data_IF_136590965698
#
_entry.id   IF_136590965698
#
_cell.length_a   1.000
_cell.length_b   1.000
_cell.length_c   1.000
_cell.angle_alpha   90.00
_cell.angle_beta   90.00
_cell.angle_gamma   90.00
#
_symmetry.space_group_name_H-M   'P 1'
#
loop_
_entity.id
_entity.type
_entity.pdbx_description
1 polymer ?
#
# COMPACT_ATOMS: atom_id res chain seq x y z
N UNK A 1 62.76 -15.72 -29.89
CA UNK A 1 61.20 -15.83 -30.28
C UNK A 1 60.25 -16.37 -29.42
N UNK A 2 60.98 -17.12 -28.24
CA UNK A 2 60.11 -18.00 -27.43
C UNK A 2 60.09 -17.36 -26.08
N UNK A 3 60.55 -16.01 -26.06
CA UNK A 3 60.03 -15.19 -24.36
C UNK A 3 58.72 -14.02 -24.89
N UNK A 4 59.01 -13.50 -25.82
CA UNK A 4 58.06 -12.68 -26.36
C UNK A 4 56.25 -13.64 -26.52
N UNK A 5 55.92 -14.62 -26.39
CA UNK A 5 54.82 -15.21 -26.36
C UNK A 5 54.15 -15.56 -24.87
N UNK A 6 54.86 -15.95 -23.92
CA UNK A 6 54.82 -16.38 -22.35
C UNK A 6 54.28 -14.54 -22.10
N UNK A 7 54.98 -13.74 -22.23
CA UNK A 7 54.04 -12.30 -22.27
C UNK A 7 52.81 -12.09 -22.77
N UNK A 8 52.59 -12.29 -23.57
CA UNK A 8 50.99 -12.04 -24.55
C UNK A 8 50.15 -13.00 -23.61
N UNK A 9 50.28 -13.90 -23.33
CA UNK A 9 49.79 -14.93 -22.90
C UNK A 9 49.35 -14.74 -21.05
N UNK A 10 50.70 -14.33 -20.22
CA UNK A 10 49.73 -13.23 -18.77
C UNK A 10 48.91 -12.52 -19.21
N UNK A 11 49.49 -11.53 -19.88
CA UNK A 11 48.28 -10.13 -20.46
C UNK A 11 47.04 -10.50 -21.12
N UNK A 12 46.72 -11.00 -21.45
CA UNK A 12 45.47 -11.37 -21.98
C UNK A 12 45.09 -12.44 -20.54
N UNK A 13 45.32 -13.12 -19.98
CA UNK A 13 44.83 -14.19 -18.45
C UNK A 13 44.20 -12.95 -17.45
N UNK A 14 45.03 -11.88 -17.63
CA UNK A 14 44.94 -10.90 -16.62
C UNK A 14 43.44 -9.65 -16.76
N UNK A 15 43.40 -9.47 -18.29
CA UNK A 15 42.39 -8.50 -18.56
C UNK A 15 41.02 -9.60 -18.17
N UNK A 16 41.38 -10.51 -18.73
CA UNK A 16 39.84 -11.91 -18.74
C UNK A 16 39.97 -11.63 -17.27
N UNK A 17 40.25 -11.91 -16.31
CA UNK A 17 40.07 -11.81 -14.47
C UNK A 17 39.74 -10.18 -14.48
N UNK A 18 40.28 -9.82 -14.68
CA UNK A 18 39.29 -8.24 -14.65
C UNK A 18 38.13 -7.74 -14.98
N UNK A 19 37.92 -8.49 -16.31
CA UNK A 19 36.88 -8.32 -17.46
C UNK A 19 35.98 -9.57 -16.42
N UNK A 20 36.21 -10.66 -15.88
CA UNK A 20 35.07 -11.32 -14.91
C UNK A 20 34.87 -10.25 -13.63
N UNK A 21 35.82 -10.24 -12.67
CA UNK A 21 35.20 -9.34 -11.38
C UNK A 21 34.74 -8.34 -11.67
N UNK A 22 34.77 -6.99 -12.65
CA UNK A 22 33.74 -6.11 -13.19
C UNK A 22 32.51 -6.49 -13.49
N UNK A 23 32.17 -7.29 -14.39
CA UNK A 23 31.24 -8.00 -14.75
C UNK A 23 30.53 -8.92 -13.02
N UNK A 24 31.09 -9.12 -12.29
CA UNK A 24 30.45 -9.39 -11.27
C UNK A 24 30.47 -8.49 -9.96
N UNK A 25 30.89 -7.76 -10.43
CA UNK A 25 30.50 -6.29 -9.54
C UNK A 25 29.49 -5.49 -9.87
N UNK A 26 29.31 -5.51 -11.35
CA UNK A 26 27.96 -4.92 -11.90
C UNK A 26 26.59 -5.81 -11.61
N UNK A 27 26.83 -6.61 -11.19
CA UNK A 27 24.96 -7.52 -10.84
C UNK A 27 25.30 -7.72 -9.10
N UNK A 28 25.30 -6.75 -8.83
CA UNK A 28 25.05 -6.21 -7.65
C UNK A 28 23.43 -5.27 -7.96
N UNK A 29 22.50 -5.61 -8.29
CA UNK A 29 21.17 -5.39 -8.45
C UNK A 29 21.00 -4.75 -6.86
N UNK A 30 20.59 -3.29 -7.42
CA UNK A 30 20.26 -2.46 -5.87
C UNK A 30 18.68 -3.19 -5.62
N UNK A 31 19.07 -4.21 -4.45
CA UNK A 31 17.80 -4.42 -4.15
C UNK A 31 17.07 -3.18 -3.77
N UNK A 32 16.27 -2.43 -4.21
CA UNK A 32 15.40 -1.72 -3.45
C UNK A 32 14.83 -1.75 -2.59
N UNK A 33 14.86 -0.99 -1.15
CA UNK A 33 14.78 -1.50 0.17
C UNK A 33 13.42 -1.57 0.33
N UNK A 34 12.69 -2.71 0.38
CA UNK A 34 11.60 -3.01 0.21
C UNK A 34 10.58 -1.93 1.86
N UNK A 35 9.62 -1.26 1.52
CA UNK A 35 8.94 -0.13 2.26
C UNK A 35 7.82 -0.88 3.04
N UNK A 36 8.14 -0.91 4.10
CA UNK A 36 7.53 -0.85 5.43
C UNK A 36 5.78 0.36 5.67
N UNK A 37 5.29 -0.03 5.21
CA UNK A 37 4.27 1.33 5.48
C UNK A 37 3.15 0.82 6.37
N UNK A 38 2.91 1.97 6.91
CA UNK A 38 1.23 2.02 7.51
C UNK A 38 0.10 3.09 6.68
N UNK A 39 -0.85 2.51 6.68
CA UNK A 39 -2.42 3.24 6.25
C UNK A 39 -2.19 4.37 6.98
N UNK A 40 -2.13 5.83 6.92
CA UNK A 40 -1.97 6.86 7.36
C UNK A 40 -4.03 7.73 7.69
N UNK A 41 -4.78 7.43 8.53
CA UNK A 41 -5.73 8.14 8.21
C UNK A 41 -5.97 8.79 9.65
N UNK A 42 -5.99 10.15 9.65
CA UNK A 42 -6.05 10.44 10.70
C UNK A 42 -7.25 11.24 11.46
N UNK A 43 -8.67 10.74 11.16
CA UNK A 43 -9.39 10.70 11.43
C UNK A 43 -10.44 10.19 12.84
N UNK A 44 -9.67 10.33 14.08
CA UNK A 44 -9.62 9.55 15.03
C UNK A 44 -10.68 10.21 15.99
N UNK A 45 -10.55 9.76 17.20
CA UNK A 45 -11.58 9.72 18.05
C UNK A 45 -13.33 10.23 17.59
N UNK A 46 -13.62 11.30 17.62
CA UNK A 46 -15.42 11.77 17.53
C UNK A 46 -14.99 12.27 15.91
N UNK A 47 -13.92 12.65 15.05
CA UNK A 47 -13.55 12.95 13.99
C UNK A 47 -14.46 12.01 12.35
N UNK A 48 -15.12 12.17 11.95
CA UNK A 48 -15.78 11.71 10.99
C UNK A 48 -15.88 12.42 9.25
N UNK A 49 -15.13 11.78 8.60
CA UNK A 49 -15.01 12.41 7.04
C UNK A 49 -16.63 12.68 6.44
N UNK A 50 -17.48 11.87 6.68
CA UNK A 50 -18.67 11.67 6.16
C UNK A 50 -19.85 13.17 6.89
N UNK A 51 -19.00 13.11 7.89
CA UNK A 51 -19.97 14.56 8.60
C UNK A 51 -19.34 15.72 7.74
N UNK A 52 -18.00 16.08 7.06
CA UNK A 52 -17.04 16.92 6.78
C UNK A 52 -16.60 17.56 8.12
N UNK A 53 -15.93 16.49 9.27
CA UNK A 53 -15.00 16.53 10.15
C UNK A 53 -13.41 17.14 9.13
N UNK A 54 -12.42 17.92 9.46
CA UNK A 54 -11.15 18.03 9.09
C UNK A 54 -10.17 17.76 9.83
N UNK A 55 -9.22 17.09 9.88
CA UNK A 55 -8.40 16.94 11.05
C UNK A 55 -7.60 18.24 11.13
N UNK A 56 -6.74 18.43 12.35
CA UNK A 56 -6.23 20.10 12.52
C UNK A 56 -4.47 19.64 12.09
N UNK A 57 -3.82 20.40 11.98
CA UNK A 57 -2.63 20.32 11.54
C UNK A 57 -1.65 19.69 13.21
N UNK A 58 -2.02 20.61 14.01
CA UNK A 58 -1.82 19.70 15.59
C UNK A 58 -1.85 18.29 15.62
N UNK A 59 -3.53 17.65 15.60
CA UNK A 59 -3.80 16.43 15.30
C UNK A 59 -2.64 15.60 14.50
N UNK A 60 -2.60 15.79 13.18
CA UNK A 60 -1.25 15.47 12.45
C UNK A 60 0.14 15.05 12.93
N UNK A 61 0.84 16.27 13.39
CA UNK A 61 1.59 16.08 13.71
C UNK A 61 2.01 15.36 15.16
N UNK A 62 0.82 15.55 15.94
CA UNK A 62 0.60 14.43 17.27
C UNK A 62 0.83 13.28 16.77
N UNK A 63 -0.23 12.33 15.76
CA UNK A 63 -0.49 10.99 15.42
C UNK A 63 1.22 10.71 15.02
N UNK A 64 1.58 11.48 13.80
CA UNK A 64 2.94 11.17 13.47
C UNK A 64 3.92 11.20 14.14
N UNK A 65 3.86 12.12 15.48
CA UNK A 65 5.31 11.69 16.40
C UNK A 65 5.05 10.11 17.34
N UNK A 66 3.68 10.58 17.58
CA UNK A 66 3.70 8.72 17.89
C UNK A 66 3.44 7.85 17.23
N UNK A 67 3.31 7.45 15.83
CA UNK A 67 3.60 6.38 15.26
C UNK A 67 5.10 6.53 14.84
N UNK A 68 5.88 7.10 14.87
CA UNK A 68 7.47 7.07 14.79
C UNK A 68 8.17 6.59 15.80
N UNK A 69 7.51 7.23 17.30
CA UNK A 69 7.57 6.85 18.09
C UNK A 69 7.71 5.64 18.61
N UNK A 70 6.28 4.92 18.21
CA UNK A 70 6.28 3.72 18.88
C UNK A 70 6.32 2.24 17.94
N UNK A 71 6.72 2.84 16.63
CA UNK A 71 6.31 1.87 15.61
C UNK A 71 7.96 1.82 14.97
N UNK A 72 8.15 1.43 14.47
CA UNK A 72 9.19 0.90 12.98
C UNK A 72 8.96 1.89 11.87
N UNK A 73 7.91 2.32 11.31
CA UNK A 73 7.21 2.75 10.41
C UNK A 73 7.82 4.19 9.83
N UNK A 74 8.57 4.80 9.38
CA UNK A 74 9.22 5.56 8.46
C UNK A 74 8.78 5.78 6.93
N UNK A 75 7.09 4.91 6.55
CA UNK A 75 6.37 5.49 5.15
C UNK A 75 5.04 5.22 5.60
N UNK A 76 4.32 5.81 5.08
CA UNK A 76 3.00 6.37 5.26
C UNK A 76 2.01 5.74 3.93
N UNK A 77 0.89 5.65 3.86
CA UNK A 77 -0.02 5.86 3.00
C UNK A 77 -1.32 7.06 3.36
N UNK A 78 -1.24 7.78 2.48
CA UNK A 78 -2.88 8.60 2.73
C UNK A 78 -3.56 8.51 2.05
N UNK A 79 -4.81 9.17 2.10
CA UNK A 79 -6.39 8.61 1.66
C UNK A 79 -6.61 10.03 0.94
N UNK A 80 -6.20 11.12 0.60
CA UNK A 80 -6.46 12.42 0.50
C UNK A 80 -5.39 13.38 0.34
N UNK A 81 -5.81 14.44 -0.37
CA UNK A 81 -4.62 15.31 -0.22
C UNK A 81 -5.40 17.07 -0.30
N UNK A 82 -6.82 16.91 0.19
CA UNK A 82 -7.42 17.99 0.40
C UNK A 82 -7.71 18.04 2.32
N UNK A 83 -8.83 18.98 2.88
CA UNK A 83 -9.50 19.03 4.01
C UNK A 83 -8.80 18.61 5.25
N UNK A 84 -7.37 19.14 5.53
CA UNK A 84 -6.86 19.09 6.19
C UNK A 84 -5.68 18.12 6.32
N UNK A 85 -6.21 17.14 5.38
CA UNK A 85 -4.75 15.73 5.20
C UNK A 85 -3.95 16.51 3.88
N UNK A 86 -3.61 17.58 3.62
CA UNK A 86 -2.71 18.29 3.02
C UNK A 86 -1.73 18.44 4.09
N UNK A 87 -1.91 18.77 5.56
CA UNK A 87 -0.72 19.19 6.40
C UNK A 87 -0.21 17.94 6.58
N UNK A 88 -0.34 16.79 6.12
CA UNK A 88 0.49 15.50 6.21
C UNK A 88 1.78 15.74 5.58
N UNK A 89 1.73 16.41 4.33
CA UNK A 89 3.08 16.37 3.83
C UNK A 89 4.21 17.02 3.91
N UNK A 90 3.86 18.22 4.85
CA UNK A 90 4.98 19.19 5.35
C UNK A 90 5.32 18.81 6.66
N UNK A 91 4.43 17.97 7.31
CA UNK A 91 4.66 16.99 9.13
C UNK A 91 5.34 15.80 8.75
N UNK A 92 5.49 14.85 7.73
CA UNK A 92 5.83 13.80 6.90
C UNK A 92 7.29 14.44 6.52
N UNK A 93 7.34 15.28 5.84
CA UNK A 93 8.71 15.83 5.46
C UNK A 93 9.62 16.47 6.58
N UNK A 94 9.21 17.55 7.53
CA UNK A 94 9.77 17.32 8.92
C UNK A 94 10.32 16.52 9.63
N UNK A 95 9.63 15.14 9.81
CA UNK A 95 10.00 13.73 10.22
C UNK A 95 11.20 12.96 9.22
N UNK A 96 11.32 13.58 8.21
CA UNK A 96 12.00 12.38 6.81
C UNK A 96 10.43 11.30 6.96
N UNK A 97 9.70 11.30 7.04
CA UNK A 97 8.74 10.03 6.42
C UNK A 97 8.60 10.23 4.91
N UNK A 98 8.36 8.97 4.31
CA UNK A 98 8.31 8.49 3.11
C UNK A 98 6.53 8.61 2.73
N UNK A 99 5.69 9.06 1.32
CA UNK A 99 4.36 9.27 1.52
C UNK A 99 4.08 8.85 -0.01
N UNK A 100 3.07 7.21 0.55
CA UNK A 100 2.67 7.58 -1.03
C UNK A 100 1.22 8.24 -0.50
N UNK A 101 1.15 8.92 -1.53
CA UNK A 101 -0.31 10.04 -1.46
C UNK A 101 -1.57 9.62 -2.28
N UNK A 102 -2.77 8.99 -2.03
CA UNK A 102 -4.13 9.21 -2.81
C UNK A 102 -4.54 10.27 -2.59
N UNK A 103 -4.49 10.58 -4.37
CA UNK A 103 -5.44 11.29 -4.98
C UNK A 103 -6.83 11.00 -4.30
N UNK A 104 -7.64 10.95 -3.56
CA UNK A 104 -9.16 10.50 -3.72
C UNK A 104 -10.12 10.89 -4.43
N UNK A 105 -10.77 10.09 -5.33
CA UNK A 105 -11.42 10.02 -6.79
C UNK A 105 -13.22 9.36 -5.58
N UNK A 106 -13.97 10.12 -5.88
CA UNK A 106 -15.61 9.89 -5.43
C UNK A 106 -16.49 9.95 -6.91
N UNK A 107 -18.15 10.12 -6.53
CA UNK A 107 -18.84 9.75 -7.43
C UNK A 107 -18.91 11.45 -7.88
N UNK A 108 -18.70 12.56 -7.25
CA UNK A 108 -18.77 14.33 -7.56
C UNK A 108 -17.31 14.30 -8.34
N UNK A 109 -17.45 14.93 -9.95
CA UNK A 109 -16.55 15.07 -10.29
C UNK A 109 -15.81 16.57 -10.23
N UNK A 110 -16.97 16.83 -9.98
CA UNK A 110 -16.30 18.60 -9.52
C UNK A 110 -15.23 18.22 -7.92
N UNK A 111 -15.47 17.67 -7.36
CA UNK A 111 -14.90 17.57 -6.02
C UNK A 111 -13.39 16.50 -6.72
N UNK A 112 -13.60 15.80 -7.47
CA UNK A 112 -12.67 14.59 -8.30
C UNK A 112 -11.46 15.80 -8.85
N UNK A 113 -12.44 16.93 -9.51
CA UNK A 113 -11.09 18.19 -10.18
C UNK A 113 -10.68 18.82 -9.21
N UNK A 114 -10.80 19.29 -8.24
CA UNK A 114 -10.32 19.63 -7.34
C UNK A 114 -9.00 18.80 -6.02
N UNK A 115 -9.45 17.84 -6.10
CA UNK A 115 -8.71 16.54 -5.40
C UNK A 115 -7.39 16.68 -6.55
N UNK A 116 -7.58 16.53 -7.74
CA UNK A 116 -6.67 16.28 -8.55
C UNK A 116 -5.55 17.54 -8.94
N UNK A 117 -6.17 18.52 -9.41
CA UNK A 117 -5.69 20.25 -9.06
C UNK A 117 -4.16 19.71 -7.48
N UNK A 118 -4.97 19.27 -6.14
CA UNK A 118 -5.16 19.59 -4.87
C UNK A 118 -3.50 18.36 -5.25
N UNK A 119 -3.48 17.33 -5.73
CA UNK A 119 -2.54 16.32 -6.12
C UNK A 119 -1.29 16.73 -6.81
N UNK A 120 -1.33 17.66 -7.64
CA UNK A 120 -0.83 18.08 -8.80
C UNK A 120 0.52 19.46 -7.68
N UNK A 121 -0.11 20.07 -7.14
CA UNK A 121 0.17 20.89 -5.73
C UNK A 121 1.23 20.53 -5.39
N UNK A 122 0.68 19.40 -4.11
CA UNK A 122 1.38 18.52 -3.25
C UNK A 122 2.83 17.82 -3.75
N UNK A 123 2.12 16.85 -4.78
CA UNK A 123 3.36 16.28 -5.48
C UNK A 123 4.88 17.10 -6.02
N UNK A 124 4.24 18.70 -6.39
CA UNK A 124 5.12 19.64 -6.59
C UNK A 124 6.05 20.05 -5.61
N UNK A 125 5.21 20.41 -4.89
CA UNK A 125 5.70 21.08 -3.17
C UNK A 125 6.70 20.21 -2.73
N UNK A 126 6.38 18.62 -2.62
CA UNK A 126 7.08 17.97 -1.90
C UNK A 126 7.45 16.42 -2.47
N UNK A 127 8.45 16.56 -3.74
CA UNK A 127 8.90 15.91 -4.63
C UNK A 127 9.94 14.77 -3.97
N UNK A 128 10.38 14.96 -2.63
CA UNK A 128 11.20 13.96 -1.90
C UNK A 128 10.53 13.36 -1.35
N UNK A 129 9.40 13.66 -0.46
CA UNK A 129 8.64 13.05 0.57
C UNK A 129 7.01 12.08 0.31
N UNK A 130 6.82 12.63 -1.08
CA UNK A 130 5.71 12.07 -1.93
C UNK A 130 6.85 10.91 -2.76
N UNK A 131 6.97 9.72 -2.92
CA UNK A 131 7.44 8.57 -3.57
C UNK A 131 6.60 8.07 -4.42
N UNK A 132 5.07 8.32 -4.52
CA UNK A 132 4.23 7.41 -5.29
C UNK A 132 3.25 8.14 -5.37
N UNK A 133 2.53 8.34 -6.25
CA UNK A 133 0.44 8.40 -6.43
C UNK A 133 -0.17 7.75 -6.54
N UNK A 134 -0.89 7.94 -6.28
CA UNK A 134 -2.46 6.66 -6.82
C UNK A 134 -3.90 7.42 -6.79
N UNK A 135 -4.58 7.46 -8.37
CA UNK A 135 -5.61 8.02 -8.83
C UNK A 135 -6.71 7.40 -8.21
N UNK A 136 -7.18 7.20 -7.15
CA UNK A 136 -8.30 6.70 -6.41
C UNK A 136 -7.61 5.61 -5.54
N UNK A 137 -8.22 4.54 -4.68
CA UNK A 137 -8.38 3.68 -3.91
C UNK A 137 -9.50 3.17 -3.74
N UNK A 138 -9.55 1.89 -4.31
CA UNK A 138 -10.74 1.39 -4.74
C UNK A 138 -11.85 1.65 -5.70
N UNK A 139 -11.74 2.46 -6.47
CA UNK A 139 -12.73 2.96 -7.60
C UNK A 139 -13.47 2.41 -8.13
N UNK A 140 -12.95 0.77 -8.80
CA UNK A 140 -13.80 -0.13 -9.25
C UNK A 140 -14.48 -0.40 -8.42
N UNK A 141 -14.04 -1.02 -7.62
CA UNK A 141 -14.39 -2.16 -6.19
C UNK A 141 -15.46 -1.21 -5.54
N UNK A 142 -15.48 0.07 -5.66
CA UNK A 142 -16.61 0.83 -4.87
C UNK A 142 -18.16 1.05 -6.10
N UNK A 143 -17.14 1.51 -7.33
CA UNK A 143 -18.30 2.31 -8.00
C UNK A 143 -18.46 1.20 -9.36
N UNK A 144 -18.06 -0.09 -9.43
CA UNK A 144 -18.31 -1.43 -10.55
C UNK A 144 -18.08 -0.66 -12.07
N UNK A 145 -16.73 0.42 -11.96
CA UNK A 145 -16.30 0.68 -13.04
C UNK A 145 -16.91 2.16 -13.91
N UNK A 146 -18.25 2.34 -13.01
CA UNK A 146 -18.56 3.86 -13.59
C UNK A 146 -17.33 5.14 -13.63
N UNK A 147 -16.23 5.43 -12.70
CA UNK A 147 -15.23 6.16 -12.96
C UNK A 147 -14.09 6.01 -13.72
N UNK A 148 -13.88 4.29 -14.28
CA UNK A 148 -12.77 4.32 -14.93
C UNK A 148 -12.09 5.77 -15.79
N UNK A 149 -13.24 6.46 -16.19
CA UNK A 149 -12.79 8.02 -16.88
C UNK A 149 -12.10 8.66 -15.93
N UNK A 150 -12.43 9.30 -14.67
CA UNK A 150 -12.21 9.75 -13.76
C UNK A 150 -10.79 9.37 -13.19
N UNK A 151 -10.19 7.97 -13.19
CA UNK A 151 -8.80 7.39 -13.17
C UNK A 151 -7.70 8.02 -14.20
N UNK A 152 -8.51 7.85 -15.71
CA UNK A 152 -7.86 8.01 -16.40
C UNK A 152 -7.28 9.43 -16.48
N UNK A 153 -8.62 10.23 -16.36
CA UNK A 153 -8.36 11.47 -16.60
C UNK A 153 -7.20 12.05 -15.13
N UNK A 154 -7.16 11.83 -14.11
CA UNK A 154 -6.40 11.95 -13.36
C UNK A 154 -4.85 11.69 -13.55
N UNK A 155 -4.47 10.40 -14.05
CA UNK A 155 -3.89 10.00 -14.21
C UNK A 155 -2.69 10.79 -15.71
N UNK A 156 -3.65 10.96 -16.35
CA UNK A 156 -3.29 12.05 -17.60
C UNK A 156 -2.80 13.89 -16.93
N UNK A 157 -3.81 14.24 -16.44
CA UNK A 157 -3.23 15.34 -15.71
C UNK A 157 -2.13 15.60 -14.71
N UNK A 158 -2.07 14.73 -13.95
CA UNK A 158 -0.42 14.07 -12.90
C UNK A 158 0.33 14.55 -13.81
N UNK A 159 0.36 13.25 -15.08
CA UNK A 159 1.57 13.26 -16.20
C UNK A 159 1.69 14.50 -17.17
N UNK A 160 0.60 15.32 -17.81
CA UNK A 160 0.48 16.75 -18.22
C UNK A 160 1.57 17.60 -17.47
N UNK A 161 0.55 17.76 -16.43
CA UNK A 161 2.05 18.71 -15.26
C UNK A 161 3.08 18.44 -14.82
N UNK A 162 3.30 17.25 -15.46
CA UNK A 162 5.01 17.11 -15.67
C UNK A 162 5.52 16.38 -13.93
N UNK A 163 4.64 15.89 -13.14
CA UNK A 163 4.50 15.31 -12.09
C UNK A 163 5.77 14.34 -12.48
N UNK A 164 6.70 14.44 -11.32
CA UNK A 164 7.50 12.74 -11.42
C UNK A 164 7.89 11.58 -11.10
N UNK A 165 6.92 11.41 -9.91
CA UNK A 165 6.79 10.49 -8.77
C UNK A 165 5.91 9.17 -9.86
N UNK A 166 6.26 8.46 -9.73
CA UNK A 166 5.38 7.08 -10.26
C UNK A 166 3.47 7.16 -9.62
N UNK A 167 2.88 7.05 -10.80
CA UNK A 167 1.27 7.14 -10.81
C UNK A 167 1.02 5.60 -11.24
N UNK A 168 -0.54 5.21 -10.09
CA UNK A 168 -1.00 4.02 -10.16
C UNK A 168 -2.80 4.88 -9.97
N UNK A 169 -3.23 3.93 -9.89
CA UNK A 169 -4.24 3.48 -9.38
C UNK A 169 -4.50 2.35 -8.15
N UNK A 170 -5.33 2.43 -6.97
CA UNK A 170 -4.78 0.92 -6.19
C UNK A 170 -6.37 0.59 -6.73
N UNK A 171 -6.57 -0.24 -6.70
CA UNK A 171 -7.78 -1.47 -6.14
C UNK A 171 -7.18 -3.05 -5.44
N UNK A 172 -8.42 -3.74 -5.49
CA UNK A 172 -8.54 -5.01 -4.67
C UNK A 172 -7.43 -5.60 -5.82
N UNK A 173 -6.75 -6.52 -5.27
CA UNK A 173 -6.26 -8.05 -6.11
C UNK A 173 -6.91 -8.51 -7.57
N UNK A 174 -8.79 -8.51 -7.04
CA UNK A 174 -9.19 -9.38 -8.29
C UNK A 174 -9.94 -8.53 -8.98
N UNK A 175 -9.88 -6.73 -8.85
CA UNK A 175 -10.29 -5.98 -10.12
C UNK A 175 -9.15 -5.63 -10.78
N UNK A 176 -7.95 -6.13 -10.39
CA UNK A 176 -6.59 -6.25 -11.15
C UNK A 176 -6.20 -7.21 -12.41
N UNK A 177 -7.43 -8.44 -11.67
CA UNK A 177 -7.66 -9.67 -12.50
C UNK A 177 -8.30 -9.54 -13.23
N UNK A 178 -9.34 -8.40 -13.49
CA UNK A 178 -10.21 -8.48 -14.12
C UNK A 178 -11.40 -9.03 -14.18
N UNK A 179 -11.32 -9.09 -12.51
CA UNK A 179 -12.86 -9.96 -11.65
C UNK A 179 -12.50 -11.54 -12.46
N UNK A 180 -11.77 -12.23 -12.95
CA UNK A 180 -11.39 -13.65 -13.76
C UNK A 180 -10.44 -14.36 -13.17
N UNK A 181 -10.36 -15.45 -12.86
CA UNK A 181 -9.47 -16.74 -12.46
C UNK A 181 -9.24 -17.70 -13.89
N UNK A 182 -8.22 -17.74 -14.03
CA UNK A 182 -6.99 -16.95 -14.00
C UNK A 182 -7.13 -15.72 -14.49
N UNK A 183 -5.79 -14.97 -14.11
CA UNK A 183 -5.88 -13.92 -13.65
C UNK A 183 -5.58 -12.83 -15.15
N UNK A 184 -6.37 -11.69 -15.76
CA UNK A 184 -5.87 -11.42 -16.87
C UNK A 184 -5.74 -9.88 -16.73
N UNK A 185 -4.97 -9.45 -17.65
CA UNK A 185 -4.54 -7.79 -17.91
C UNK A 185 -5.49 -7.09 -17.74
N UNK A 186 -6.13 -5.96 -17.19
CA UNK A 186 -6.94 -4.69 -17.57
C UNK A 186 -6.12 -3.82 -18.42
N UNK A 187 -7.24 -2.82 -18.96
CA UNK A 187 -7.00 -1.76 -19.28
C UNK A 187 -6.03 -0.61 -18.88
N UNK A 188 -6.11 -0.82 -17.37
CA UNK A 188 -5.08 0.27 -16.60
C UNK A 188 -3.88 -0.46 -16.44
N UNK A 189 -3.46 -1.76 -16.83
CA UNK A 189 -2.31 -2.08 -16.37
C UNK A 189 -0.69 -1.42 -17.26
N UNK A 190 -1.47 -0.69 -18.73
CA UNK A 190 -0.93 -0.13 -19.82
C UNK A 190 -0.51 1.14 -19.14
N UNK A 191 -1.94 2.08 -18.47
CA UNK A 191 -1.57 3.51 -17.82
C UNK A 191 -0.79 3.56 -17.07
N UNK A 192 -0.49 2.75 -16.00
CA UNK A 192 0.23 2.82 -14.80
C UNK A 192 1.64 2.55 -14.56
N UNK A 193 2.61 3.57 -13.81
CA UNK A 193 3.82 2.91 -13.72
C UNK A 193 4.16 1.80 -12.64
N UNK A 194 2.93 1.36 -11.29
CA UNK A 194 3.69 0.51 -10.57
C UNK A 194 1.95 -0.18 -10.22
N UNK A 195 1.59 -1.14 -9.60
CA UNK A 195 0.46 -1.74 -9.28
C UNK A 195 0.24 -1.55 -7.57
N UNK A 196 -0.86 -1.28 -7.07
CA UNK A 196 -1.37 -1.15 -5.96
C UNK A 196 -2.31 -1.76 -5.70
N UNK A 197 -2.62 -2.86 -4.89
CA UNK A 197 -3.09 -4.12 -4.34
C UNK A 197 -3.59 -3.96 -2.67
N UNK A 198 -4.84 -3.92 -2.81
CA UNK A 198 -5.43 -3.90 -1.27
C UNK A 198 -5.93 -5.48 -1.40
N UNK A 199 -5.61 -6.43 -0.23
CA UNK A 199 -5.64 -7.72 -0.09
C UNK A 199 -6.26 -7.85 1.34
N UNK A 200 -7.63 -8.39 1.55
CA UNK A 200 -7.81 -8.71 3.11
C UNK A 200 -8.35 -10.14 3.08
N UNK A 201 -7.67 -11.33 3.17
CA UNK A 201 -8.64 -12.17 3.61
C UNK A 201 -9.44 -12.38 4.39
N UNK A 202 -10.05 -11.37 5.52
CA UNK A 202 -10.88 -11.01 6.11
C UNK A 202 -12.24 -10.81 5.66
N UNK A 203 -12.02 -9.70 4.16
CA UNK A 203 -13.58 -9.65 3.46
C UNK A 203 -13.67 -11.18 2.86
N UNK A 204 -12.58 -11.57 2.33
CA UNK A 204 -12.44 -13.05 0.95
C UNK A 204 -13.41 -13.76 1.81
N UNK A 205 -12.89 -14.05 3.21
CA UNK A 205 -13.36 -14.78 4.05
C UNK A 205 -15.26 -14.75 4.39
N UNK A 206 -15.43 -13.32 4.62
CA UNK A 206 -17.03 -13.02 4.55
C UNK A 206 -17.82 -13.12 3.24
N UNK A 207 -17.14 -12.47 2.06
CA UNK A 207 -17.60 -12.19 0.59
C UNK A 207 -17.58 -13.40 -0.33
N UNK A 208 -16.65 -14.44 -0.27
CA UNK A 208 -15.95 -15.07 -1.98
C UNK A 208 -17.02 -16.46 -1.19
N UNK A 209 -17.52 -17.08 -2.25
CA UNK A 209 -18.45 -18.63 -2.71
C UNK A 209 -17.17 -19.43 -3.28
N UNK A 210 -15.92 -18.95 -3.57
CA UNK A 210 -15.52 -19.43 -4.48
C UNK A 210 -13.55 -19.87 -3.40
N UNK A 211 -13.31 -18.62 -2.95
CA UNK A 211 -11.96 -19.27 -1.71
C UNK A 211 -12.28 -19.62 -0.61
N UNK A 212 -11.82 -20.42 -0.75
CA UNK A 212 -11.71 -21.12 1.22
C UNK A 212 -11.21 -20.27 1.90
N UNK A 213 -11.81 -20.64 3.09
CA UNK A 213 -11.94 -19.45 4.41
C UNK A 213 -9.96 -19.69 4.73
N UNK A 214 -9.59 -18.28 4.64
CA UNK A 214 -8.37 -18.26 5.10
C UNK A 214 -8.13 -17.47 6.85
N UNK A 215 -7.67 -18.41 7.44
CA UNK A 215 -7.42 -18.05 9.09
C UNK A 215 -6.28 -17.18 9.29
N UNK A 216 -6.16 -16.59 10.72
CA UNK A 216 -4.89 -15.64 10.47
C UNK A 216 -3.79 -15.91 10.09
N UNK A 217 -3.40 -17.66 10.64
CA UNK A 217 -1.97 -17.64 10.38
C UNK A 217 -1.61 -18.23 9.34
N UNK A 218 -2.84 -18.37 8.05
CA UNK A 218 -2.52 -18.67 6.81
C UNK A 218 -2.27 -16.78 5.82
N UNK A 219 -3.19 -15.90 6.31
CA UNK A 219 -3.51 -14.53 5.63
C UNK A 219 -1.94 -14.15 5.16
N UNK A 220 -0.90 -14.45 5.67
CA UNK A 220 0.46 -13.80 5.48
C UNK A 220 0.52 -15.10 3.73
N UNK A 221 0.47 -16.35 3.76
CA UNK A 221 0.59 -17.17 2.06
C UNK A 221 -0.71 -16.51 1.77
N UNK A 222 -1.63 -16.25 1.62
CA UNK A 222 -2.73 -16.04 0.74
C UNK A 222 -1.94 -14.16 -0.04
N UNK A 223 -1.82 -13.37 0.67
CA UNK A 223 -1.03 -12.00 0.48
C UNK A 223 -0.11 -12.31 -0.30
N UNK A 224 0.88 -13.32 -0.18
CA UNK A 224 1.77 -13.60 -1.13
C UNK A 224 1.46 -14.72 -2.38
N UNK A 225 0.64 -15.34 -2.29
CA UNK A 225 0.40 -16.02 -3.35
C UNK A 225 -0.62 -15.05 -4.32
N UNK A 226 -1.09 -13.91 -4.20
CA UNK A 226 -1.95 -12.79 -4.72
C UNK A 226 -0.80 -11.93 -5.34
N UNK A 227 0.05 -11.85 -4.55
CA UNK A 227 0.88 -10.87 -5.38
C UNK A 227 1.55 -11.99 -6.36
N UNK A 228 2.38 -12.50 -6.17
CA UNK A 228 2.86 -13.12 -7.31
C UNK A 228 1.88 -13.66 -8.23
N UNK A 229 0.82 -13.96 -8.67
CA UNK A 229 -0.38 -14.31 -9.53
C UNK A 229 -0.39 -12.72 -10.07
N UNK A 230 -0.56 -11.52 -9.36
CA UNK A 230 -0.40 -10.02 -10.39
C UNK A 230 1.24 -10.22 -10.50
N UNK A 231 2.36 -10.20 -10.19
CA UNK A 231 4.01 -10.13 -10.60
C UNK A 231 3.79 -10.93 -12.26
N UNK A 232 3.35 -12.02 -12.02
CA UNK A 232 3.20 -13.08 -13.34
C UNK A 232 2.24 -12.12 -14.65
N UNK A 233 1.69 -11.76 -14.07
CA UNK A 233 0.29 -11.26 -14.76
C UNK A 233 0.97 -9.61 -15.52
N UNK A 234 1.61 -9.00 -14.95
CA UNK A 234 2.12 -7.91 -15.64
C UNK A 234 3.82 -7.75 -15.35
N UNK A 235 4.17 -8.70 -15.85
CA UNK A 235 5.74 -8.57 -15.86
C UNK A 235 6.74 -7.17 -16.04
N UNK A 236 7.42 -6.94 -15.10
CA UNK A 236 8.46 -6.11 -15.29
C UNK A 236 7.48 -4.26 -14.48
N UNK A 237 6.47 -5.03 -13.62
CA UNK A 237 5.62 -3.94 -12.69
C UNK A 237 5.91 -3.98 -11.82
N UNK A 238 6.32 -3.16 -10.74
CA UNK A 238 6.52 -3.23 -9.47
C UNK A 238 5.25 -3.76 -9.04
N UNK A 239 4.99 -4.84 -8.02
CA UNK A 239 3.49 -4.74 -7.11
C UNK A 239 4.07 -4.82 -5.67
N UNK A 240 2.88 -4.09 -5.16
CA UNK A 240 2.74 -3.65 -3.79
C UNK A 240 1.59 -3.92 -3.39
N UNK A 241 1.69 -4.59 -2.17
CA UNK A 241 0.37 -4.44 -1.32
C UNK A 241 -0.04 -3.62 -0.28
N UNK A 242 -0.64 -2.43 -1.32
CA UNK A 242 -0.92 -1.12 -0.66
C UNK A 242 -2.37 -1.11 0.67
N UNK A 243 -2.79 -2.38 0.59
CA UNK A 243 -3.71 -2.42 1.99
C UNK A 243 -3.48 -3.65 2.25
N UNK A 244 -3.58 -4.48 3.90
CA UNK A 244 -3.41 -6.18 4.56
C UNK A 244 -3.81 -5.33 5.78
N UNK A 245 -4.12 -6.15 6.35
CA UNK A 245 -4.50 -6.44 7.82
C UNK A 245 -5.45 -7.46 8.19
N UNK A 246 -5.69 -7.45 9.65
CA UNK A 246 -6.47 -7.95 10.54
C UNK A 246 -7.50 -7.64 11.38
N UNK A 247 -8.54 -7.51 11.95
CA UNK A 247 -9.47 -6.73 12.85
C UNK A 247 -8.49 -7.59 14.44
N UNK A 248 -8.12 -6.19 15.19
CA UNK A 248 -7.53 -6.70 16.45
C UNK A 248 -9.02 -6.74 17.57
N UNK A 249 -10.41 -6.56 17.43
CA UNK A 249 -11.25 -6.94 18.05
C UNK A 249 -12.88 -6.81 16.98
N UNK A 250 -14.18 -6.72 18.09
CA UNK A 250 -13.83 -7.46 19.41
C UNK A 250 -12.99 -9.07 19.62
N UNK A 251 -12.18 -8.55 20.81
CA UNK A 251 -11.59 -9.98 20.87
C UNK A 251 -12.00 -11.46 20.92
N UNK A 252 -12.07 -11.89 19.93
CA UNK A 252 -12.97 -13.74 19.70
C UNK A 252 -14.55 -13.00 18.64
N UNK A 253 -14.27 -12.21 18.43
CA UNK A 253 -15.21 -11.73 17.11
C UNK A 253 -15.10 -12.68 16.22
N UNK A 254 -15.82 -13.11 15.46
CA UNK A 254 -15.79 -14.18 13.94
C UNK A 254 -16.60 -13.58 13.06
N UNK A 255 -16.33 -13.76 11.84
CA UNK A 255 -16.21 -13.50 11.02
C UNK A 255 -17.00 -14.67 9.89
N UNK A 256 -18.42 -14.31 9.72
CA UNK A 256 -18.96 -15.67 8.97
C UNK A 256 -19.17 -15.57 7.55
N UNK A 257 -18.83 -16.79 6.68
CA UNK A 257 -18.99 -16.32 5.29
C UNK A 257 -20.52 -16.59 4.90
N UNK A 258 -20.83 -15.74 4.46
CA UNK A 258 -22.43 -15.29 3.99
C UNK A 258 -23.08 -16.17 3.07
N UNK A 259 -22.50 -16.67 2.29
CA UNK A 259 -22.96 -17.82 1.58
C UNK A 259 -22.85 -19.12 2.15
N UNK A 260 -21.65 -19.58 2.55
CA UNK A 260 -21.68 -21.14 3.26
C UNK A 260 -22.14 -21.29 4.28
N UNK A 261 -21.60 -19.87 5.48
CA UNK A 261 -22.04 -20.04 7.00
C UNK A 261 -21.15 -20.64 7.67
N UNK A 262 -19.72 -20.66 6.95
CA UNK A 262 -17.97 -21.37 7.68
C UNK A 262 -18.29 -20.14 8.25
N UNK A 263 -17.38 -20.29 9.55
CA UNK A 263 -16.74 -19.30 10.40
C UNK A 263 -15.38 -19.26 10.22
N UNK A 264 -15.08 -18.21 9.78
CA UNK A 264 -13.72 -18.43 8.88
C UNK A 264 -12.80 -17.59 9.91
N UNK A 265 -12.39 -16.04 10.27
CA UNK A 265 -12.10 -15.30 10.63
C UNK A 265 -12.19 -15.28 12.07
N UNK A 266 -11.21 -15.18 12.89
CA UNK A 266 -11.44 -14.53 14.92
C UNK A 266 -10.48 -13.32 14.63
N UNK A 267 -11.24 -12.49 14.76
CA UNK A 267 -10.52 -11.10 15.10
C UNK A 267 -9.62 -11.41 16.77
N UNK A 268 -8.92 -10.34 17.07
CA UNK A 268 -8.33 -10.29 18.05
C UNK A 268 -6.32 -10.16 17.74
N UNK A 269 -6.56 -9.49 19.30
CA UNK A 269 -5.23 -8.31 19.25
C UNK A 269 -3.69 -9.87 18.98
N UNK A 270 -4.16 -10.57 19.29
CA UNK A 270 -3.03 -12.03 18.72
C UNK A 270 -2.98 -12.78 17.26
N UNK A 271 -3.99 -12.46 16.70
CA UNK A 271 -4.85 -12.45 15.23
C UNK A 271 -3.92 -11.52 14.51
N UNK A 272 -4.38 -10.29 14.77
CA UNK A 272 -3.83 -9.00 13.98
C UNK A 272 -2.14 -8.98 13.65
N UNK A 273 -1.26 -9.23 15.23
CA UNK A 273 0.15 -9.15 15.58
C UNK A 273 0.56 -10.39 14.64
N UNK A 274 0.16 -11.66 14.51
CA UNK A 274 0.29 -12.50 13.85
C UNK A 274 0.22 -12.10 12.59
N UNK A 275 -0.74 -11.87 11.41
CA UNK A 275 -0.68 -11.14 10.66
C UNK A 275 -0.23 -10.15 9.82
N UNK A 276 0.19 -9.50 10.67
CA UNK A 276 1.37 -8.15 10.83
C UNK A 276 2.46 -8.67 10.27
N UNK A 277 3.12 -9.20 11.31
CA UNK A 277 4.58 -9.75 11.64
C UNK A 277 4.78 -11.43 10.29
N UNK A 278 3.69 -11.44 9.84
CA UNK A 278 4.37 -12.63 9.23
C UNK A 278 4.15 -12.26 7.45
N UNK A 279 3.32 -10.87 7.25
CA UNK A 279 3.29 -10.87 6.52
C UNK A 279 4.30 -9.59 5.50
N UNK A 280 4.40 -8.71 6.46
CA UNK A 280 5.92 -7.98 6.92
C UNK A 280 6.95 -8.75 6.44
N UNK A 281 7.02 -9.98 7.45
CA UNK A 281 8.25 -11.23 7.87
C UNK A 281 8.80 -11.51 5.79
N UNK A 282 7.43 -12.34 5.57
CA UNK A 282 7.00 -12.89 3.59
C UNK A 282 7.96 -11.65 2.85
N UNK A 283 7.41 -10.38 2.76
CA UNK A 283 7.31 -9.60 1.86
C UNK A 283 9.19 -9.08 2.46
N UNK A 284 9.55 -8.75 3.17
CA UNK A 284 10.82 -8.51 3.30
C UNK A 284 11.79 -9.35 2.73
N UNK A 285 11.33 -10.46 2.72
CA UNK A 285 12.35 -12.03 2.44
C UNK A 285 12.10 -11.85 1.04
N UNK A 286 11.00 -11.62 0.48
CA UNK A 286 11.17 -11.31 -1.10
C UNK A 286 11.58 -10.00 -1.57
N UNK A 287 11.96 -9.00 -0.92
CA UNK A 287 12.17 -7.45 -0.85
C UNK A 287 11.12 -7.12 -1.68
N UNK A 288 10.27 -7.35 -1.29
CA UNK A 288 8.58 -6.58 -1.66
C UNK A 288 8.30 -5.53 -0.32
N UNK A 289 7.81 -4.38 -1.11
CA UNK A 289 6.69 -3.42 0.05
C UNK A 289 5.05 -3.81 0.39
N UNK A 290 4.88 -3.44 1.40
CA UNK A 290 3.45 -3.71 1.85
C UNK A 290 3.55 -2.89 2.84
N UNK A 291 1.88 -2.24 2.72
CA UNK A 291 1.29 -1.01 3.80
C UNK A 291 0.36 -2.23 4.57
N UNK A 292 0.59 -2.04 5.96
CA UNK A 292 -0.60 -2.19 7.02
C UNK A 292 -1.37 -1.36 6.99
N UNK A 293 -2.63 -2.24 6.73
CA UNK A 293 -4.21 -1.42 7.39
C UNK A 293 -4.35 -1.50 8.74
N UNK A 294 -4.66 -0.28 9.58
CA UNK A 294 -4.18 0.83 9.09
C UNK A 294 -3.34 1.39 10.42
N UNK A 295 -2.72 2.78 10.45
CA UNK A 295 -2.31 3.34 12.06
C UNK A 295 -2.80 3.20 13.08
N UNK A 296 -3.87 3.71 13.07
CA UNK A 296 -5.08 4.56 13.51
C UNK A 296 -6.64 3.95 13.82
N UNK A 297 -6.69 3.30 14.80
CA UNK A 297 -8.26 2.70 14.81
C UNK A 297 -9.59 3.78 14.58
N UNK A 298 -10.42 3.96 13.40
CA UNK A 298 -11.29 4.70 13.47
C UNK A 298 -12.22 4.46 14.00
N UNK A 299 -13.06 4.93 14.77
CA UNK A 299 -14.35 4.69 15.69
C UNK A 299 -15.31 5.29 14.94
N UNK A 300 -15.59 5.87 13.64
CA UNK A 300 -16.70 6.23 12.66
C UNK A 300 -17.17 4.71 12.00
N UNK A 301 -16.03 4.11 11.39
CA UNK A 301 -16.28 3.19 10.59
C UNK A 301 -17.00 1.52 10.33
N UNK A 302 -17.98 1.87 11.67
CA UNK A 302 -18.64 0.79 12.29
C UNK A 302 -20.17 0.97 11.65
N UNK A 303 -20.24 2.33 10.56
CA UNK A 303 -21.26 2.57 10.09
C UNK A 303 -21.05 2.07 8.87
N UNK A 304 -20.21 1.89 8.03
CA UNK A 304 -19.61 1.52 6.68
C UNK A 304 -19.01 0.20 7.09
N UNK A 305 -18.28 -0.69 7.62
CA UNK A 305 -17.49 -1.66 7.71
C UNK A 305 -18.39 -2.69 9.00
N UNK A 306 -19.26 -2.46 9.63
CA UNK A 306 -20.09 -3.30 10.55
C UNK A 306 -19.17 -3.49 12.30
N UNK A 307 -19.21 -4.56 13.02
CA UNK A 307 -18.66 -4.49 14.24
C UNK A 307 -17.34 -4.65 13.97
N UNK A 308 -16.61 -4.70 12.93
CA UNK A 308 -14.99 -4.85 13.12
C UNK A 308 -14.54 -3.46 12.50
N UNK A 309 -14.99 -2.69 12.12
CA UNK A 309 -14.86 -1.22 11.30
C UNK A 309 -13.81 -0.65 12.50
N UNK A 310 -14.36 -0.37 13.65
CA UNK A 310 -13.03 0.16 14.39
C UNK A 310 -12.05 -0.38 14.89
N UNK A 311 -11.37 -1.57 14.29
CA UNK A 311 -10.75 -2.48 15.07
C UNK A 311 -9.42 -2.75 14.18
N UNK A 312 -9.06 -1.78 12.95
CA UNK A 312 -8.01 -2.09 12.39
C UNK A 312 -6.64 -1.84 12.55
N UNK A 313 -6.37 -0.22 13.60
CA UNK A 313 -5.48 0.53 13.69
C UNK A 313 -4.69 -0.43 14.49
N UNK A 314 -3.55 -0.63 14.18
CA UNK A 314 -2.13 -0.92 14.73
C UNK A 314 -1.90 0.18 16.25
N UNK A 315 -2.62 1.09 15.91
CA UNK A 315 -2.82 2.06 17.34
C UNK A 315 -4.08 2.78 17.64
N UNK A 316 -4.39 2.55 18.49
CA UNK A 316 -5.55 3.24 19.41
C UNK A 316 -6.20 4.50 18.47
N UNK A 317 -7.39 4.99 18.23
CA UNK A 317 -7.81 6.10 17.38
C UNK A 317 -8.23 6.82 19.05
N UNK A 318 -7.69 6.58 20.23
CA UNK A 318 -7.83 7.50 21.56
C UNK A 318 -6.82 7.73 21.93
N UNK A 319 -6.77 8.79 22.57
CA UNK A 319 -5.43 9.10 23.12
C UNK A 319 -5.04 8.02 24.64
N UNK A 320 -4.19 8.13 24.61
CA UNK A 320 -2.81 8.48 24.33
C UNK A 320 -2.48 7.47 23.13
N UNK A 321 -3.18 6.80 21.91
CA UNK A 321 -2.82 6.22 21.21
C UNK A 321 -1.77 5.31 20.71
N UNK A 322 -1.78 4.69 22.07
CA UNK A 322 -0.56 3.13 22.25
C UNK A 322 -0.88 2.31 21.04
N UNK A 323 0.81 2.03 20.82
CA UNK A 323 0.24 1.54 19.72
C UNK A 323 0.77 -0.88 19.74
N UNK A 324 0.30 -1.10 19.24
CA UNK A 324 0.42 -2.39 19.28
C UNK A 324 2.55 -2.88 19.08
N UNK A 325 3.12 -3.57 19.73
CA UNK A 325 4.84 -3.35 19.37
C UNK A 325 4.72 -4.88 18.57
N UNK A 326 5.67 -4.29 17.32
CA UNK A 326 5.52 -5.30 16.53
C UNK A 326 7.01 -5.87 16.00
#
# INVERSE_FOLDING_TARGET
MKQSLLLIIVFITLVACQNATAREQTKKTIHKEALQCAAFSPYVGKLNPDYGAHPSKELINELLDKLIKETPFRCIMTYGVMNGLEYTFAAAEARHIKVIAIIWLDDDIAVNSRSISAGIEVAKAYPKTIIKLSCGSEVRTRNNYAFDGEITRCINALREAGVSQPITTIDTWWEWCNRVSPCHITNFGAQVDWIGINIFPWWENKHSDVIPCTPANKAADFHIARIEELRRTYPGKEVILTEFGWPNGPEGGIETNKFTQQRCGVAGKKNQELVVKSTFKKLVDKGWSGIVFEAFSETWKPNEEGDFGSYWGICKGEPPYTCTKF
#
